data_IF_934076119701
#
_entry.id   IF_934076119701
#
_cell.length_a   1.000
_cell.length_b   1.000
_cell.length_c   1.000
_cell.angle_alpha   90.00
_cell.angle_beta   90.00
_cell.angle_gamma   90.00
#
_symmetry.space_group_name_H-M   'P 1'
#
loop_
_entity.id
_entity.type
_entity.pdbx_description
1 polymer ?
#
# COMPACT_ATOMS: atom_id res chain seq x y z
N UNK A 1 -16.85 4.74 60.12
CA UNK A 1 -16.52 6.13 60.03
C UNK A 1 -15.93 6.90 58.90
N UNK A 2 -17.20 6.97 57.66
CA UNK A 2 -16.08 7.16 56.37
C UNK A 2 -15.60 8.57 56.40
N UNK A 3 -14.63 9.17 56.66
CA UNK A 3 -13.77 10.34 56.52
C UNK A 3 -13.84 11.27 54.99
N UNK A 4 -14.43 12.07 54.84
CA UNK A 4 -14.49 12.88 53.54
C UNK A 4 -13.30 13.38 52.98
N UNK A 5 -12.78 12.90 51.78
CA UNK A 5 -11.58 13.28 51.51
C UNK A 5 -12.08 14.88 51.21
N UNK A 6 -10.10 15.24 51.27
CA UNK A 6 -9.66 16.60 51.60
C UNK A 6 -9.64 17.03 50.14
N UNK A 7 -10.32 18.38 50.07
CA UNK A 7 -10.24 18.74 48.93
C UNK A 7 -9.09 20.44 48.95
N UNK A 8 -8.44 20.89 47.85
CA UNK A 8 -7.64 21.96 48.12
C UNK A 8 -8.45 23.00 48.07
N UNK A 9 -8.41 24.27 49.03
CA UNK A 9 -9.38 25.30 49.08
C UNK A 9 -8.88 26.27 47.54
N UNK A 10 -7.81 26.30 47.37
CA UNK A 10 -7.56 27.24 46.09
C UNK A 10 -7.69 26.63 44.74
N UNK A 11 -8.09 25.24 44.76
CA UNK A 11 -8.06 24.59 42.97
C UNK A 11 -8.85 23.62 43.08
N UNK A 12 -9.86 23.43 44.42
CA UNK A 12 -11.09 22.18 44.14
C UNK A 12 -10.91 21.23 44.19
N UNK A 13 -8.94 20.67 43.79
CA UNK A 13 -9.32 19.49 43.85
C UNK A 13 -8.87 18.50 44.65
N UNK A 14 -9.29 17.25 44.56
CA UNK A 14 -9.25 16.35 45.64
C UNK A 14 -7.77 16.09 46.27
N UNK A 15 -6.98 16.11 47.23
CA UNK A 15 -5.86 16.09 47.83
C UNK A 15 -5.63 14.43 47.44
N UNK A 16 -4.34 13.94 46.48
CA UNK A 16 -4.12 12.55 46.69
C UNK A 16 -3.86 11.90 48.01
N UNK A 17 -4.08 10.82 48.20
CA UNK A 17 -4.23 10.04 49.81
C UNK A 17 -3.13 9.79 50.31
N UNK A 18 -1.99 10.42 51.02
CA UNK A 18 -0.67 10.32 51.27
C UNK A 18 -0.08 9.15 51.90
N UNK A 19 -1.38 8.21 52.15
CA UNK A 19 -1.13 6.51 53.23
C UNK A 19 -0.86 5.00 51.55
N UNK A 20 -0.28 5.70 51.10
CA UNK A 20 0.54 5.10 50.41
C UNK A 20 2.02 4.88 49.84
N UNK A 21 2.87 4.76 50.79
CA UNK A 21 4.32 5.07 50.30
C UNK A 21 4.65 4.68 49.15
N UNK A 22 5.08 4.44 48.17
CA UNK A 22 5.57 3.66 46.90
C UNK A 22 4.90 3.66 45.57
N UNK A 23 3.70 4.10 45.04
CA UNK A 23 3.26 4.09 43.68
C UNK A 23 4.17 5.27 42.80
N UNK A 24 4.78 5.52 42.67
CA UNK A 24 5.38 6.58 41.77
C UNK A 24 5.01 5.64 40.40
N UNK A 25 4.03 6.36 39.85
CA UNK A 25 3.82 5.76 38.34
C UNK A 25 4.70 6.69 37.62
N UNK A 26 5.91 5.83 37.52
CA UNK A 26 7.16 6.70 36.32
C UNK A 26 6.74 6.53 35.29
N UNK A 27 6.75 8.09 34.85
CA UNK A 27 6.31 7.79 33.06
C UNK A 27 6.62 6.94 32.42
N UNK A 28 8.32 6.38 32.51
CA UNK A 28 8.93 5.96 31.18
C UNK A 28 8.23 4.32 31.55
N UNK A 29 7.79 4.04 32.79
CA UNK A 29 6.89 2.97 32.85
C UNK A 29 5.83 2.50 32.22
N UNK A 30 4.97 3.42 32.15
CA UNK A 30 3.66 3.58 31.11
C UNK A 30 4.51 3.48 29.71
N UNK A 31 4.90 4.21 29.04
CA UNK A 31 5.06 4.33 28.04
C UNK A 31 5.45 2.82 27.92
N UNK A 32 6.73 2.18 28.61
CA UNK A 32 7.27 1.04 27.84
C UNK A 32 5.76 -0.53 27.79
N UNK A 33 5.18 -0.13 28.86
CA UNK A 33 4.15 -0.60 28.35
C UNK A 33 3.09 -0.85 27.63
N UNK A 34 2.86 0.80 27.05
CA UNK A 34 2.08 0.82 25.97
C UNK A 34 2.67 0.41 24.30
N UNK A 35 3.79 0.08 24.27
CA UNK A 35 4.78 -0.28 23.60
C UNK A 35 4.37 -1.67 23.24
N UNK A 36 4.85 -2.58 24.52
CA UNK A 36 4.73 -3.73 24.79
C UNK A 36 2.91 -4.14 24.22
N UNK A 37 2.11 -3.37 24.94
CA UNK A 37 1.08 -3.86 24.55
C UNK A 37 0.50 -3.54 23.05
N UNK A 38 1.48 -2.71 22.15
CA UNK A 38 0.87 -2.26 21.07
C UNK A 38 1.37 -3.91 20.00
N UNK A 39 2.97 -4.06 20.82
CA UNK A 39 3.65 -5.49 20.26
C UNK A 39 2.67 -7.23 20.02
N UNK A 40 2.39 -6.86 21.27
CA UNK A 40 1.18 -8.20 21.69
C UNK A 40 0.07 -7.80 20.15
N UNK A 41 -0.76 -7.37 20.34
CA UNK A 41 -1.45 -6.69 20.08
C UNK A 41 -1.74 -6.99 18.35
N UNK A 42 -0.38 -6.67 17.55
CA UNK A 42 -0.29 -6.60 16.23
C UNK A 42 0.43 -8.07 16.43
N UNK A 43 1.04 -8.98 17.12
CA UNK A 43 1.31 -10.32 17.43
C UNK A 43 -0.39 -11.28 17.14
N UNK A 44 -1.27 -11.20 18.13
CA UNK A 44 -2.47 -11.51 17.95
C UNK A 44 -3.58 -11.34 16.85
N UNK A 45 -2.94 -10.08 16.29
CA UNK A 45 -4.04 -9.80 15.06
C UNK A 45 -3.50 -10.49 13.87
N UNK A 46 -2.16 -10.77 13.80
CA UNK A 46 -1.71 -11.34 12.47
C UNK A 46 -1.83 -13.10 12.39
N UNK A 47 -1.69 -13.65 14.11
CA UNK A 47 -2.25 -14.96 14.33
C UNK A 47 -3.92 -15.10 13.88
N UNK A 48 -4.53 -14.49 14.27
CA UNK A 48 -6.36 -14.34 14.17
C UNK A 48 -6.20 -14.12 12.40
N UNK A 49 -5.27 -13.41 12.00
CA UNK A 49 -5.40 -13.00 10.70
C UNK A 49 -5.42 -14.63 9.48
N UNK A 50 -3.89 -15.14 9.93
CA UNK A 50 -3.52 -16.21 9.92
C UNK A 50 -4.38 -17.30 9.36
N UNK A 51 -4.71 -17.77 10.59
CA UNK A 51 -6.04 -18.39 10.81
C UNK A 51 -7.23 -18.33 10.36
N UNK A 52 -7.98 -17.34 10.01
CA UNK A 52 -9.43 -17.09 9.72
C UNK A 52 -9.69 -15.73 8.99
N UNK A 53 -8.20 -14.82 8.29
CA UNK A 53 -8.46 -13.86 7.53
C UNK A 53 -9.39 -14.51 6.31
N UNK A 54 -9.21 -15.53 5.23
CA UNK A 54 -10.05 -16.37 4.43
C UNK A 54 -11.19 -16.32 4.41
N UNK A 55 -11.31 -16.86 6.01
CA UNK A 55 -13.18 -16.97 5.90
C UNK A 55 -13.67 -15.60 6.54
N UNK A 56 -12.67 -14.74 7.04
CA UNK A 56 -13.66 -13.38 7.28
C UNK A 56 -13.52 -12.46 5.81
N UNK A 57 -12.74 -12.54 4.95
CA UNK A 57 -12.88 -12.32 3.76
C UNK A 57 -14.08 -12.68 2.92
N UNK A 58 -14.08 -14.08 2.86
CA UNK A 58 -15.69 -14.44 2.21
C UNK A 58 -16.90 -14.24 2.55
N UNK A 59 -16.83 -14.57 4.09
CA UNK A 59 -18.03 -13.19 5.21
C UNK A 59 -18.19 -12.31 4.48
N UNK A 60 -17.39 -11.27 4.59
CA UNK A 60 -17.38 -9.65 3.61
C UNK A 60 -17.88 -9.88 2.73
N UNK A 61 -17.58 -10.68 1.30
CA UNK A 61 -18.09 -11.20 0.40
C UNK A 61 -19.36 -11.52 0.30
N UNK A 62 -19.77 -11.97 1.13
CA UNK A 62 -21.29 -12.41 0.94
C UNK A 62 -22.23 -11.81 1.18
N UNK A 63 -21.97 -10.79 2.54
CA UNK A 63 -22.62 -9.93 3.39
C UNK A 63 -22.35 -8.63 2.39
N UNK A 64 -21.56 -7.79 2.39
CA UNK A 64 -21.30 -6.69 2.46
C UNK A 64 -20.16 -6.25 1.13
N UNK A 65 -20.50 -7.47 -0.43
CA UNK A 65 -19.70 -7.09 -1.46
C UNK A 65 -19.28 -5.92 -1.84
N UNK A 66 -19.77 -5.08 -1.81
CA UNK A 66 -19.31 -3.46 -1.97
C UNK A 66 -18.54 -2.74 -1.13
N UNK A 67 -18.43 -3.23 0.18
CA UNK A 67 -17.02 -2.76 0.91
C UNK A 67 -15.86 -3.85 0.74
N UNK A 68 -16.17 -4.69 0.32
CA UNK A 68 -14.86 -5.63 -0.49
C UNK A 68 -14.42 -4.98 -1.47
N UNK A 69 -15.09 -4.90 -2.15
CA UNK A 69 -14.80 -3.91 -3.68
C UNK A 69 -14.13 -2.40 -3.36
N UNK A 70 -15.04 -1.78 -2.52
CA UNK A 70 -13.94 -0.89 -2.39
C UNK A 70 -12.67 -0.53 -1.25
N UNK A 71 -12.46 -1.86 -0.46
CA UNK A 71 -11.21 -2.20 0.01
C UNK A 71 -10.07 -2.76 -0.57
N UNK A 72 -10.50 -3.41 -2.05
CA UNK A 72 -9.80 -3.41 -2.77
C UNK A 72 -9.34 -2.44 -3.83
N UNK A 73 -10.44 -1.82 -4.32
CA UNK A 73 -9.64 -0.53 -4.66
C UNK A 73 -8.89 0.83 -3.84
N UNK A 74 -9.03 0.21 -2.38
CA UNK A 74 -8.41 1.68 -1.64
C UNK A 74 -6.56 1.25 -1.69
N UNK A 75 -6.74 -0.67 -2.07
CA UNK A 75 -5.23 -1.02 -1.72
C UNK A 75 -4.28 -1.21 -3.11
N UNK A 76 -5.09 -0.44 -4.15
CA UNK A 76 -4.31 -0.44 -5.60
C UNK A 76 -4.10 0.91 -5.51
N UNK A 77 -2.86 1.35 -6.05
CA UNK A 77 -2.14 2.59 -5.54
C UNK A 77 -2.86 3.09 -6.65
N UNK A 78 -3.18 4.22 -6.37
CA UNK A 78 -4.19 5.57 -6.95
C UNK A 78 -3.53 6.10 -8.03
N UNK A 79 -1.98 5.86 -7.90
CA UNK A 79 -1.62 6.87 -8.88
C UNK A 79 -0.51 5.90 -9.58
N UNK A 80 -0.99 4.89 -10.35
CA UNK A 80 -0.52 4.51 -11.81
C UNK A 80 -0.02 5.55 -13.16
N UNK A 81 1.01 5.93 -12.51
CA UNK A 81 1.40 6.73 -13.86
C UNK A 81 1.89 5.92 -14.67
N UNK A 82 1.26 4.89 -15.51
CA UNK A 82 1.62 5.20 -17.20
C UNK A 82 1.99 6.12 -17.21
N UNK A 83 3.50 6.55 -17.65
CA UNK A 83 3.55 7.65 -18.26
C UNK A 83 3.62 6.80 -19.77
N UNK A 84 2.80 6.97 -20.18
CA UNK A 84 2.15 6.66 -21.81
C UNK A 84 3.45 7.19 -22.63
N UNK A 85 3.43 8.84 -21.98
CA UNK A 85 4.17 10.28 -22.37
C UNK A 85 5.64 9.94 -22.52
N UNK A 86 6.43 8.73 -22.15
CA UNK A 86 7.96 8.82 -22.10
C UNK A 86 8.93 8.72 -23.25
N UNK A 87 7.95 8.83 -24.75
CA UNK A 87 8.39 9.56 -25.82
C UNK A 87 8.18 10.59 -26.20
N UNK A 88 7.24 11.69 -25.90
CA UNK A 88 6.97 12.71 -26.26
C UNK A 88 7.50 13.58 -25.40
N UNK A 89 8.41 13.34 -24.17
CA UNK A 89 9.14 14.05 -23.23
C UNK A 89 10.69 14.28 -23.47
N UNK A 90 11.00 13.31 -24.33
CA UNK A 90 12.56 12.80 -24.32
C UNK A 90 13.29 13.81 -25.48
N UNK A 91 13.83 14.52 -25.45
CA UNK A 91 15.33 15.18 -26.36
C UNK A 91 15.63 14.46 -27.65
N UNK A 92 16.15 15.01 -29.16
CA UNK A 92 15.93 14.36 -30.28
C UNK A 92 17.11 13.23 -30.23
N UNK A 93 18.24 13.80 -28.79
CA UNK A 93 19.69 13.01 -28.77
C UNK A 93 18.92 11.78 -28.21
N UNK A 94 18.25 11.95 -27.24
CA UNK A 94 17.64 10.91 -26.74
C UNK A 94 16.74 9.86 -27.03
N UNK A 95 15.75 10.08 -28.18
CA UNK A 95 15.80 9.61 -29.35
C UNK A 95 16.18 9.13 -30.29
N UNK A 96 17.22 9.37 -30.49
CA UNK A 96 18.18 8.78 -31.24
C UNK A 96 19.07 7.72 -30.88
N UNK A 97 19.45 7.63 -29.12
CA UNK A 97 19.76 6.48 -28.74
C UNK A 97 19.11 5.28 -28.43
N UNK A 98 17.50 5.64 -28.06
CA UNK A 98 16.78 4.61 -27.80
C UNK A 98 16.17 3.63 -29.44
N UNK A 99 16.63 4.66 -30.48
CA UNK A 99 16.36 3.90 -31.96
C UNK A 99 17.63 3.19 -32.04
N UNK A 100 18.85 3.74 -31.79
CA UNK A 100 20.03 2.81 -31.93
C UNK A 100 19.67 1.70 -31.22
N UNK A 101 19.35 2.10 -29.86
CA UNK A 101 19.35 0.84 -28.91
C UNK A 101 18.75 -0.22 -29.43
N UNK A 102 17.17 0.12 -29.98
CA UNK A 102 16.35 -0.85 -30.70
C UNK A 102 16.62 -1.34 -31.84
N UNK A 103 17.42 -0.87 -33.09
CA UNK A 103 17.66 -1.74 -34.18
C UNK A 103 18.98 -2.45 -33.63
N UNK A 104 20.22 -2.53 -32.48
CA UNK A 104 20.72 -3.77 -32.20
C UNK A 104 19.77 -4.70 -31.34
N UNK A 105 18.77 -4.69 -31.25
CA UNK A 105 17.99 -5.26 -30.57
C UNK A 105 17.03 -6.24 -31.46
N UNK A 106 17.06 -5.52 -32.39
CA UNK A 106 15.66 -6.28 -32.90
C UNK A 106 16.81 -6.90 -34.81
N UNK A 107 17.66 -5.73 -34.62
CA UNK A 107 18.51 -6.86 -35.89
C UNK A 107 19.08 -8.46 -35.55
N UNK A 108 19.35 -9.14 -34.45
CA UNK A 108 19.34 -10.12 -34.31
C UNK A 108 18.21 -11.07 -34.80
N UNK A 109 16.96 -10.42 -34.50
CA UNK A 109 15.44 -11.12 -34.82
C UNK A 109 15.32 -11.20 -35.92
N UNK A 110 15.75 -9.93 -37.09
CA UNK A 110 15.63 -9.70 -38.58
C UNK A 110 16.46 -10.91 -39.20
N UNK A 111 17.86 -10.81 -38.83
CA UNK A 111 18.76 -11.58 -39.27
C UNK A 111 18.23 -12.97 -39.41
N UNK A 112 17.82 -13.57 -38.13
CA UNK A 112 17.15 -14.61 -38.21
C UNK A 112 16.14 -15.10 -38.78
N UNK A 113 14.87 -14.12 -39.52
CA UNK A 113 13.94 -14.44 -39.96
C UNK A 113 14.30 -14.18 -41.53
N UNK A 114 15.34 -13.60 -42.14
CA UNK A 114 15.46 -13.03 -43.49
C UNK A 114 15.71 -14.31 -44.60
N UNK A 115 15.85 -16.05 -43.96
CA UNK A 115 16.12 -16.70 -45.08
C UNK A 115 14.86 -16.81 -45.95
N UNK A 116 13.26 -16.38 -45.30
CA UNK A 116 11.90 -17.48 -46.05
C UNK A 116 11.03 -16.37 -45.48
N UNK A 117 11.18 -15.41 -47.06
CA UNK A 117 9.85 -14.36 -47.46
C UNK A 117 10.08 -13.83 -48.54
N UNK A 118 10.48 -14.27 -49.63
CA UNK A 118 10.29 -13.80 -50.77
C UNK A 118 8.79 -14.02 -51.49
N UNK A 119 7.74 -13.64 -51.11
CA UNK A 119 6.63 -13.97 -51.31
C UNK A 119 5.96 -12.64 -51.87
N UNK A 120 5.71 -12.24 -53.41
CA UNK A 120 5.02 -11.24 -54.19
C UNK A 120 3.92 -11.72 -53.88
N UNK A 121 3.01 -11.10 -53.75
CA UNK A 121 1.26 -10.99 -52.90
C UNK A 121 0.54 -9.55 -53.33
N UNK A 122 0.30 -9.22 -54.31
CA UNK A 122 -0.48 -8.17 -54.69
C UNK A 122 -1.71 -7.87 -53.95
N UNK A 123 -1.97 -6.79 -53.27
CA UNK A 123 -3.76 -6.32 -53.62
C UNK A 123 -4.22 -5.16 -53.40
N UNK A 124 -4.08 -4.30 -54.79
CA UNK A 124 -5.47 -2.82 -55.32
C UNK A 124 -5.43 -2.00 -54.01
N UNK A 125 -6.12 -0.59 -55.37
CA UNK A 125 -6.16 0.68 -54.32
C UNK A 125 -7.96 0.52 -54.12
N UNK A 126 -8.12 1.04 -53.03
CA UNK A 126 -9.19 1.67 -52.61
C UNK A 126 -10.44 2.65 -53.03
N UNK A 127 -11.30 2.05 -54.54
CA UNK A 127 -12.14 2.89 -54.83
C UNK A 127 -13.07 3.88 -53.88
N UNK A 128 -13.24 5.20 -53.88
CA UNK A 128 -13.98 5.73 -53.27
C UNK A 128 -15.20 6.07 -54.43
N UNK A 129 -16.37 6.19 -54.38
CA UNK A 129 -17.55 6.73 -55.01
C UNK A 129 -17.95 7.99 -53.98
#
# INVERSE_FOLDING_TARGET
MTSKPAKDPKTGRFLPRADRAGAVIRPRARKAVRTKLGELFLEDMLSAWESRGAAAIHALIEKNPHDFLKAVAALMPKDVTINANQIGEMTDEQLLQRIRKLDQTIRPFLAAQGADGAGDGDRAPAEHE
#
